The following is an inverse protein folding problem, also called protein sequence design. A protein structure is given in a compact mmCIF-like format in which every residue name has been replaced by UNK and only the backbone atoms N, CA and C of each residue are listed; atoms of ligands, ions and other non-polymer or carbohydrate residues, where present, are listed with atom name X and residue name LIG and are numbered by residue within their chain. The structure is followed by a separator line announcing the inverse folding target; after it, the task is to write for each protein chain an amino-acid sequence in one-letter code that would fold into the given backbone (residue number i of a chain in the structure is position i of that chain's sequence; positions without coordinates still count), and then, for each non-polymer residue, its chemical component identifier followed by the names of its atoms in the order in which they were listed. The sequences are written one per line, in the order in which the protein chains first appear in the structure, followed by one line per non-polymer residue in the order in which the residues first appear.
data_IF_940556180580
#
_entry.id   IF_940556180580
#
_cell.length_a   1.000
_cell.length_b   1.000
_cell.length_c   1.000
_cell.angle_alpha   90.00
_cell.angle_beta   90.00
_cell.angle_gamma   90.00
#
_symmetry.space_group_name_H-M   'P 1'
#
loop_
_entity.id
_entity.type
_entity.pdbx_description
1 polymer ?
#
# COMPACT_ATOMS: atom_id res chain seq x y z
N UNK A 1 -1.43 -5.88 9.04
CA UNK A 1 -0.56 -5.28 7.48
C UNK A 1 0.93 -6.54 7.26
N UNK A 2 1.96 -6.69 8.12
CA UNK A 2 2.55 -7.61 8.15
C UNK A 2 2.27 -8.75 7.44
N UNK A 3 1.24 -9.61 8.26
CA UNK A 3 0.89 -10.77 8.28
C UNK A 3 0.72 -11.07 6.29
N UNK A 4 -0.83 -10.14 5.92
CA UNK A 4 -1.05 -10.46 5.00
C UNK A 4 0.19 -10.25 3.63
N UNK A 5 1.19 -9.23 3.77
CA UNK A 5 1.63 -9.25 3.03
C UNK A 5 2.98 -10.44 2.55
N UNK A 6 3.19 -11.14 4.07
CA UNK A 6 4.45 -12.33 3.97
C UNK A 6 3.88 -13.51 3.78
N UNK A 7 2.28 -13.71 3.71
CA UNK A 7 2.21 -15.42 3.48
C UNK A 7 1.49 -15.10 1.99
N UNK A 8 1.22 -14.25 1.27
CA UNK A 8 1.00 -14.29 -0.20
C UNK A 8 2.29 -14.55 -1.20
N UNK A 9 3.40 -13.88 -0.32
CA UNK A 9 5.02 -14.11 -1.13
C UNK A 9 5.28 -15.56 -0.88
N UNK A 10 4.68 -16.32 -0.23
CA UNK A 10 5.67 -17.67 -0.07
C UNK A 10 4.54 -18.70 -0.94
N UNK A 11 3.27 -18.24 -0.71
CA UNK A 11 2.19 -19.35 -1.25
C UNK A 11 2.19 -19.00 -2.75
N UNK A 12 3.01 -17.74 -3.20
CA UNK A 12 3.17 -17.80 -4.92
C UNK A 12 4.58 -18.44 -5.09
N UNK A 13 5.39 -18.73 -4.24
CA UNK A 13 7.16 -19.44 -4.27
C UNK A 13 6.84 -20.68 -4.30
N UNK A 14 5.19 -21.56 -3.89
CA UNK A 14 4.75 -23.05 -3.67
C UNK A 14 4.52 -22.83 -5.31
N UNK A 15 4.00 -22.19 -5.80
CA UNK A 15 3.33 -22.25 -6.91
C UNK A 15 4.63 -22.14 -8.30
N UNK A 16 5.70 -21.28 -8.12
CA UNK A 16 6.17 -20.91 -9.18
C UNK A 16 7.67 -20.48 -8.25
N UNK A 17 8.97 -21.40 -8.48
CA UNK A 17 10.27 -21.15 -7.73
C UNK A 17 10.92 -19.93 -7.42
N UNK A 18 10.12 -18.57 -7.98
CA UNK A 18 10.72 -16.97 -7.46
C UNK A 18 9.48 -16.29 -7.45
N UNK A 19 9.49 -16.15 -6.07
CA UNK A 19 8.58 -15.25 -5.68
C UNK A 19 9.54 -13.66 -6.10
N UNK A 20 8.76 -13.40 -7.22
CA UNK A 20 9.33 -12.05 -7.98
C UNK A 20 8.25 -10.94 -7.10
N UNK A 21 8.19 -9.57 -7.43
CA UNK A 21 7.84 -8.69 -7.42
C UNK A 21 5.87 -8.85 -7.86
N UNK A 22 5.66 -8.98 -8.46
CA UNK A 22 4.46 -9.69 -8.67
C UNK A 22 3.85 -9.94 -7.47
N UNK A 23 4.28 -11.04 -6.76
CA UNK A 23 3.83 -11.35 -5.61
C UNK A 23 3.10 -10.71 -4.70
N UNK A 24 4.70 -9.46 -4.08
CA UNK A 24 4.74 -8.49 -3.59
C UNK A 24 3.42 -7.25 -3.81
N UNK A 25 3.61 -7.53 -5.36
CA UNK A 25 2.56 -6.49 -6.13
C UNK A 25 0.95 -7.11 -5.83
N UNK A 26 0.44 -8.03 -5.78
CA UNK A 26 -0.63 -8.68 -5.46
C UNK A 26 -1.11 -8.70 -3.89
N UNK A 27 0.16 -8.82 -3.06
CA UNK A 27 0.10 -8.95 -1.69
C UNK A 27 -0.63 -6.93 -1.55
N UNK A 28 0.10 -6.62 -1.71
CA UNK A 28 -0.24 -5.09 -1.64
C UNK A 28 -1.36 -4.63 -1.89
N UNK A 29 -1.69 -5.28 -2.86
CA UNK A 29 -3.50 -4.98 -3.49
C UNK A 29 -4.34 -5.55 -2.72
N UNK A 30 -3.95 -7.36 -2.16
CA UNK A 30 -5.16 -7.66 -1.75
C UNK A 30 -4.89 -7.33 0.19
N UNK A 31 -4.17 -6.52 0.30
CA UNK A 31 -3.58 -5.45 1.30
C UNK A 31 -4.54 -4.34 1.66
N UNK A 32 -4.41 -3.93 0.74
CA UNK A 32 -5.37 -2.56 -0.10
C UNK A 32 -7.41 -2.89 -0.17
N UNK A 33 -7.51 -3.72 -0.45
CA UNK A 33 -8.72 -4.42 -0.54
C UNK A 33 -9.38 -4.78 0.40
N UNK A 34 -8.37 -5.40 1.60
CA UNK A 34 -8.65 -5.91 2.61
C UNK A 34 -9.08 -4.56 3.47
N UNK A 35 -8.08 -3.66 3.82
CA UNK A 35 -8.68 -2.55 4.01
C UNK A 35 -9.74 -1.84 3.91
N UNK A 36 -10.02 -1.92 2.60
CA UNK A 36 -11.08 -1.41 2.09
C UNK A 36 -12.73 -2.32 2.75
N UNK A 37 -12.52 -3.38 2.45
CA UNK A 37 -13.82 -4.51 3.01
C UNK A 37 -13.59 -3.70 4.43
N UNK A 38 -12.48 -3.61 5.49
CA UNK A 38 -12.82 -3.24 6.92
C UNK A 38 -12.90 -1.72 6.79
N UNK A 39 -13.08 -0.78 5.85
CA UNK A 39 -13.39 0.37 6.16
C UNK A 39 -12.21 1.22 6.83
N UNK A 40 -11.12 1.22 6.57
CA UNK A 40 -10.16 1.30 7.42
C UNK A 40 -9.22 0.74 8.97
N UNK A 41 -10.68 0.16 9.24
CA UNK A 41 -10.15 -0.58 10.71
C UNK A 41 -9.85 -1.49 10.72
N UNK A 42 -8.75 -1.86 11.22
CA UNK A 42 -8.40 -3.09 11.67
C UNK A 42 -8.86 -4.11 12.47
N UNK A 43 -9.19 -5.55 12.18
CA UNK A 43 -9.42 -6.61 12.68
C UNK A 43 -9.08 -6.79 14.16
N UNK A 44 -7.88 -6.13 14.93
CA UNK A 44 -7.25 -6.42 16.39
C UNK A 44 -7.64 -5.26 17.35
N UNK A 45 -8.56 -3.78 16.15
CA UNK A 45 -9.36 -2.63 16.58
C UNK A 45 -10.84 -2.82 16.69
N UNK A 46 -11.59 -3.74 16.02
CA UNK A 46 -13.08 -3.90 16.43
C UNK A 46 -12.97 -4.44 17.43
N UNK A 47 -12.64 -5.11 18.22
CA UNK A 47 -13.06 -6.06 19.72
C UNK A 47 -14.23 -7.19 19.49
N UNK A 48 -14.27 -7.88 20.54
CA UNK A 48 -15.11 -8.97 20.26
C UNK A 48 -14.60 -10.40 20.12
N UNK A 49 -14.96 -11.30 19.85
CA UNK A 49 -14.68 -12.85 19.59
C UNK A 49 -14.39 -12.81 18.14
N UNK A 50 -15.53 -12.53 16.86
CA UNK A 50 -15.81 -12.20 16.14
C UNK A 50 -14.22 -11.83 15.16
N UNK A 51 -13.69 -10.79 15.36
CA UNK A 51 -12.50 -10.40 14.77
C UNK A 51 -11.26 -10.64 15.56
N UNK A 52 -11.28 -11.54 16.70
CA UNK A 52 -10.19 -12.30 16.66
C UNK A 52 -10.41 -13.75 16.45
N UNK A 53 -11.27 -14.64 16.06
CA UNK A 53 -10.99 -15.28 15.54
C UNK A 53 -10.87 -15.06 14.11
N UNK A 54 -11.29 -14.35 13.79
CA UNK A 54 -11.29 -13.79 11.75
C UNK A 54 -9.52 -13.55 11.79
N UNK A 55 -9.01 -12.73 12.75
CA UNK A 55 -7.14 -12.44 13.28
C UNK A 55 -6.54 -13.77 13.07
N UNK A 56 -7.43 -14.39 13.79
CA UNK A 56 -6.30 -15.86 14.47
C UNK A 56 -6.39 -16.69 12.89
N UNK A 57 -7.39 -16.66 12.37
CA UNK A 57 -7.69 -17.64 10.71
C UNK A 57 -6.87 -16.93 10.36
N UNK A 58 -6.75 -15.64 9.92
CA UNK A 58 -6.00 -14.98 8.65
C UNK A 58 -4.41 -15.65 8.83
N UNK A 59 -3.92 -15.52 10.42
CA UNK A 59 -2.69 -16.13 10.74
C UNK A 59 -2.41 -17.47 10.80
N UNK A 60 -3.27 -17.93 10.79
CA UNK A 60 -3.31 -19.61 10.55
C UNK A 60 -3.08 -19.88 9.40
N UNK A 61 -4.27 -19.42 8.24
CA UNK A 61 -3.64 -19.66 6.79
C UNK A 61 -2.86 -19.01 6.45
N UNK A 62 -1.91 -18.11 7.02
CA UNK A 62 -0.30 -17.62 6.59
C UNK A 62 0.57 -18.49 7.24
N UNK A 63 0.66 -19.05 8.11
CA UNK A 63 1.50 -19.91 8.93
C UNK A 63 1.71 -21.17 7.97
N UNK A 64 0.27 -21.52 7.62
CA UNK A 64 -0.27 -23.12 6.66
C UNK A 64 0.46 -22.63 5.63
N UNK A 65 0.12 -21.32 4.85
CA UNK A 65 1.22 -21.16 3.74
C UNK A 65 1.91 -20.73 3.89
N UNK A 66 2.93 -20.55 4.43
CA UNK A 66 4.81 -20.59 4.76
C UNK A 66 4.60 -22.48 4.91
N UNK A 67 4.40 -22.91 5.62
CA UNK A 67 4.70 -23.99 6.04
C UNK A 67 4.63 -25.09 4.93
N UNK A 68 3.42 -24.57 4.05
CA UNK A 68 3.22 -25.91 2.48
C UNK A 68 4.31 -25.07 1.53
N UNK A 69 5.08 -24.07 1.31
CA UNK A 69 6.02 -23.25 0.70
C UNK A 69 7.31 -23.81 1.61
N UNK A 70 7.54 -24.51 2.76
CA UNK A 70 8.73 -24.60 3.05
C UNK A 70 9.29 -26.49 2.82
N UNK A 71 8.10 -26.76 1.97
CA UNK A 71 8.24 -28.08 1.88
C UNK A 71 9.58 -28.64 0.89
N UNK A 72 10.58 -29.09 0.98
CA UNK A 72 11.67 -29.31 0.10
C UNK A 72 11.80 -29.83 -1.01
N UNK A 73 11.49 -28.82 -2.40
CA UNK A 73 11.11 -29.53 -3.65
C UNK A 73 12.48 -30.42 -3.81
N UNK A 74 12.10 -32.00 -3.20
CA UNK A 74 13.04 -32.93 -3.69
C UNK A 74 13.83 -32.85 -5.27
N UNK A 75 15.04 -32.53 -5.58
CA UNK A 75 15.92 -32.62 -6.66
C UNK A 75 15.86 -31.66 -8.08
N UNK A 76 15.46 -30.26 -7.25
CA UNK A 76 15.28 -29.59 -8.73
C UNK A 76 17.01 -28.59 -7.91
N UNK A 77 18.33 -28.91 -8.64
CA UNK A 77 19.06 -27.86 -8.78
C UNK A 77 18.84 -27.01 -9.06
N UNK A 78 18.55 -26.14 -7.64
CA UNK A 78 18.48 -24.35 -8.21
C UNK A 78 19.88 -23.58 -8.90
N UNK A 79 19.62 -23.01 -10.34
CA UNK A 79 20.54 -22.03 -10.51
C UNK A 79 20.31 -20.68 -9.36
N UNK A 80 21.78 -20.71 -8.67
CA UNK A 80 21.47 -19.71 -7.46
C UNK A 80 21.27 -18.33 -8.32
N UNK A 81 20.62 -17.72 -9.40
CA UNK A 81 20.54 -16.23 -9.83
C UNK A 81 19.94 -15.58 -8.92
N UNK A 82 21.02 -14.37 -8.90
CA UNK A 82 20.77 -13.20 -8.12
C UNK A 82 19.69 -12.41 -8.12
N UNK A 83 18.32 -13.01 -9.06
CA UNK A 83 17.16 -12.24 -9.36
C UNK A 83 16.48 -11.88 -7.35
N UNK A 84 15.98 -10.98 -7.28
CA UNK A 84 14.60 -10.32 -6.42
C UNK A 84 15.70 -9.54 -5.37
N UNK A 85 17.02 -9.50 -5.20
CA UNK A 85 17.31 -8.59 -4.16
C UNK A 85 17.10 -6.99 -4.21
N UNK A 86 16.64 -6.86 -5.51
CA UNK A 86 16.02 -5.33 -5.87
C UNK A 86 14.55 -4.96 -5.17
N UNK A 87 13.56 -6.06 -5.49
CA UNK A 87 12.21 -6.26 -4.94
C UNK A 87 12.19 -6.34 -3.61
N UNK A 88 13.53 -7.03 -2.75
CA UNK A 88 13.25 -7.49 -1.46
C UNK A 88 14.02 -5.98 -1.23
N UNK A 89 14.36 -5.32 -1.42
CA UNK A 89 15.06 -3.68 -0.95
C UNK A 89 13.89 -3.10 -1.11
N UNK A 90 13.08 -2.97 -1.99
CA UNK A 90 11.93 -2.36 -2.05
C UNK A 90 10.71 -2.47 -1.28
N UNK A 91 10.45 -3.30 -1.07
CA UNK A 91 9.48 -4.01 -0.04
C UNK A 91 9.61 -3.34 1.05
N UNK A 92 10.24 -2.60 1.62
CA UNK A 92 9.30 -1.63 3.01
C UNK A 92 9.18 -0.41 2.34
N UNK A 93 10.11 0.69 1.33
CA UNK A 93 9.78 1.89 0.53
C UNK A 93 7.90 1.35 -0.28
N UNK A 94 8.00 0.34 -0.72
CA UNK A 94 6.68 0.12 -1.10
C UNK A 94 5.58 -0.60 -0.71
N UNK A 95 5.49 -0.88 0.65
CA UNK A 95 4.90 -0.74 1.27
C UNK A 95 4.43 0.24 2.31
N UNK A 96 5.36 1.52 2.29
CA UNK A 96 4.84 2.74 2.85
C UNK A 96 3.79 3.67 1.78
N UNK A 97 4.34 3.35 0.75
CA UNK A 97 4.23 4.17 -0.26
C UNK A 97 2.81 3.88 -0.94
N UNK A 98 2.74 2.18 -0.73
CA UNK A 98 1.41 2.01 -1.21
C UNK A 98 0.19 2.22 -0.07
N UNK A 99 0.62 1.62 1.34
CA UNK A 99 -0.69 2.12 2.50
C UNK A 99 -0.61 3.82 2.56
N UNK A 100 0.24 4.50 2.34
CA UNK A 100 0.13 6.08 2.60
C UNK A 100 -0.66 7.06 0.94
N UNK A 101 -0.26 6.40 0.15
CA UNK A 101 -0.47 6.64 -1.18
C UNK A 101 -1.17 6.22 -2.31
N UNK A 102 -0.58 5.20 -2.91
CA UNK A 102 -0.69 4.43 -4.32
C UNK A 102 -2.30 4.05 -4.18
N UNK A 103 -2.22 2.94 -2.78
CA UNK A 103 -3.27 2.25 -2.88
C UNK A 103 -3.91 2.31 -1.34
N UNK A 104 -4.20 3.14 -0.62
CA UNK A 104 -4.77 4.29 0.18
C UNK A 104 -6.21 4.33 0.30
N UNK A 105 -6.75 3.36 0.84
CA UNK A 105 -8.17 3.23 1.43
C UNK A 105 -8.77 4.75 2.20
N UNK A 106 -7.47 5.50 2.68
CA UNK A 106 -7.81 6.49 3.33
C UNK A 106 -7.85 7.89 2.77
N UNK A 107 -6.66 7.81 1.53
CA UNK A 107 -6.29 9.14 0.68
C UNK A 107 -7.97 9.02 -0.38
N UNK A 108 -8.30 8.11 -0.92
CA UNK A 108 -9.12 8.25 -1.61
C UNK A 108 -10.32 8.00 -1.78
N UNK A 109 -10.64 8.38 -0.11
CA UNK A 109 -12.45 8.99 0.50
C UNK A 109 -11.61 10.85 0.51
N UNK A 110 -10.61 10.68 0.69
CA UNK A 110 -10.43 12.16 0.98
C UNK A 110 -10.54 13.21 -0.47
N UNK A 111 -9.75 12.32 -1.44
CA UNK A 111 -9.84 13.03 -2.48
C UNK A 111 -11.14 13.11 -3.01
N UNK A 112 -12.12 12.03 -2.81
CA UNK A 112 -13.46 11.91 -3.31
C UNK A 112 -14.21 13.30 -2.83
N UNK A 113 -13.82 13.29 -1.35
CA UNK A 113 -14.80 14.40 -0.13
C UNK A 113 -14.08 15.98 -0.76
N UNK A 114 -12.95 16.14 -1.42
CA UNK A 114 -12.06 17.41 -2.18
C UNK A 114 -12.88 17.49 -3.18
N UNK A 115 -13.62 16.72 -4.02
CA UNK A 115 -14.05 17.00 -5.45
C UNK A 115 -15.40 17.50 -5.14
N UNK A 116 -15.96 16.99 -4.66
CA UNK A 116 -17.43 16.76 -3.59
C UNK A 116 -18.00 17.73 -2.81
N UNK A 117 -17.16 18.63 -2.37
CA UNK A 117 -17.40 19.40 -1.11
C UNK A 117 -17.99 20.86 -1.65
N UNK A 118 -18.56 21.59 -0.78
CA UNK A 118 -18.93 22.99 -1.54
C UNK A 118 -17.39 23.70 -1.66
N UNK A 119 -17.29 24.60 -2.20
CA UNK A 119 -16.50 25.46 -2.42
C UNK A 119 -16.01 26.27 -1.27
N UNK A 120 -16.75 26.69 0.06
CA UNK A 120 -17.10 27.14 1.06
C UNK A 120 -15.93 25.93 2.19
N UNK A 121 -16.16 24.56 2.24
CA UNK A 121 -16.11 24.07 2.58
C UNK A 121 -15.96 22.67 2.53
N UNK A 122 -14.49 22.57 1.39
CA UNK A 122 -13.59 21.23 0.68
C UNK A 122 -13.28 20.86 1.61
N UNK A 123 -13.59 19.37 0.97
CA UNK A 123 -13.24 17.84 1.73
C UNK A 123 -14.56 17.54 3.04
N UNK A 124 -15.27 18.26 2.55
CA UNK A 124 -16.47 17.93 3.47
C UNK A 124 -17.81 17.20 2.84
N UNK A 125 -17.58 16.88 1.37
CA UNK A 125 -18.56 16.25 0.52
C UNK A 125 -18.66 14.76 0.39
N UNK A 126 -19.34 14.29 0.41
CA UNK A 126 -19.90 12.91 0.16
C UNK A 126 -19.52 12.38 -1.06
N UNK A 127 -18.93 11.26 -1.36
CA UNK A 127 -19.06 10.53 -2.68
C UNK A 127 -20.16 10.68 -3.19
N UNK A 128 -20.51 11.08 -4.44
CA UNK A 128 -22.00 10.63 -5.29
C UNK A 128 -22.06 9.37 -5.55
N UNK A 129 -23.50 9.08 -6.11
CA UNK A 129 -23.73 7.95 -6.76
C UNK A 129 -23.83 7.68 -7.47
N UNK A 130 -23.20 6.67 -8.50
CA UNK A 130 -22.46 5.39 -8.18
C UNK A 130 -21.32 5.45 -7.56
N UNK A 131 -20.61 4.43 -6.83
CA UNK A 131 -19.70 4.88 -6.22
C UNK A 131 -18.29 5.26 -6.47
N UNK A 132 -16.83 5.33 -6.12
CA UNK A 132 -15.90 6.01 -6.48
C UNK A 132 -15.45 5.21 -7.33
N UNK A 133 -15.20 5.87 -8.54
CA UNK A 133 -14.25 5.08 -9.72
C UNK A 133 -12.75 5.22 -9.29
N UNK A 134 -11.93 6.31 -8.44
CA UNK A 134 -11.00 5.85 -8.07
C UNK A 134 -10.06 4.77 -7.50
N UNK A 135 -10.21 4.42 -6.63
CA UNK A 135 -10.24 3.22 -5.96
C UNK A 135 -10.36 2.05 -7.39
N UNK A 136 -10.85 1.64 -8.32
CA UNK A 136 -11.04 0.62 -8.86
C UNK A 136 -10.02 0.68 -10.14
N UNK A 137 -10.35 2.63 -10.66
CA UNK A 137 -9.01 2.59 -11.54
C UNK A 137 -7.07 2.64 -10.83
N UNK A 138 -7.27 3.26 -9.55
CA UNK A 138 -5.73 3.08 -8.82
C UNK A 138 -5.20 1.53 -8.78
N UNK A 139 -5.98 0.63 -8.29
CA UNK A 139 -5.86 -0.73 -7.85
C UNK A 139 -5.82 -1.41 -9.57
N UNK A 140 -6.47 -1.10 -10.66
CA UNK A 140 -6.49 -1.53 -11.89
C UNK A 140 -5.05 -0.92 -12.45
N UNK A 141 -5.19 0.16 -12.68
CA UNK A 141 -3.32 0.69 -12.97
C UNK A 141 -2.47 0.29 -12.17
N UNK A 142 -2.17 -0.15 -10.77
CA UNK A 142 -1.30 -0.71 -10.49
C UNK A 142 -1.37 -2.08 -10.68
N UNK A 143 -2.39 -2.96 -10.58
CA UNK A 143 -1.62 -3.87 -11.09
C UNK A 143 -1.51 -3.94 -12.77
N UNK A 144 -2.14 -3.63 -13.70
CA UNK A 144 -1.93 -3.34 -15.06
C UNK A 144 -0.03 -3.08 -15.41
N UNK A 145 0.27 -1.55 -14.25
CA UNK A 145 1.54 -1.45 -14.48
C UNK A 145 2.62 -2.38 -13.85
N UNK A 146 2.42 -3.30 -13.35
CA UNK A 146 2.76 -4.20 -12.41
C UNK A 146 3.15 -5.69 -13.31
N UNK A 147 1.85 -5.86 -13.99
CA UNK A 147 2.19 -7.02 -14.89
C UNK A 147 2.36 -6.91 -16.64
N UNK A 148 2.40 -5.30 -16.78
CA UNK A 148 2.54 -4.74 -18.68
C UNK A 148 4.05 -4.47 -18.72
N UNK A 149 5.29 -4.75 -19.73
CA UNK A 149 5.67 -4.08 -20.27
C UNK A 149 6.02 -3.46 -21.18
N UNK A 150 5.96 -2.10 -20.98
CA UNK A 150 5.77 -0.93 -21.93
C UNK A 150 7.33 -1.27 -22.95
N UNK A 151 7.66 -0.60 -24.01
CA UNK A 151 8.67 -1.02 -24.57
C UNK A 151 9.86 -0.53 -23.54
N UNK A 152 11.39 -1.06 -23.63
CA UNK A 152 11.98 -0.76 -22.46
C UNK A 152 12.61 0.56 -21.83
N UNK A 153 12.74 1.24 -22.82
CA UNK A 153 13.03 2.41 -22.71
C UNK A 153 12.33 3.64 -22.02
N UNK A 154 11.27 3.14 -22.69
CA UNK A 154 9.58 3.98 -22.06
C UNK A 154 9.48 3.53 -20.44
N UNK A 155 9.10 2.43 -20.58
CA UNK A 155 9.10 2.14 -19.17
C UNK A 155 9.86 2.45 -17.74
N UNK A 156 11.20 2.35 -18.33
CA UNK A 156 12.07 3.48 -17.39
C UNK A 156 11.66 4.39 -17.39
N UNK A 157 11.36 5.26 -18.17
CA UNK A 157 11.68 6.46 -17.88
C UNK A 157 9.86 7.01 -17.22
N UNK A 158 8.42 6.07 -17.97
CA UNK A 158 7.42 6.74 -18.04
C UNK A 158 7.30 6.22 -16.30
N UNK A 159 7.66 5.30 -15.80
CA UNK A 159 7.13 4.49 -14.57
C UNK A 159 7.59 5.74 -13.39
N UNK A 160 9.07 5.47 -13.39
CA UNK A 160 9.51 6.30 -12.23
C UNK A 160 8.99 8.03 -12.54
N UNK A 161 8.66 8.36 -13.49
CA UNK A 161 8.33 9.94 -13.54
C UNK A 161 6.99 10.06 -13.09
N UNK A 162 6.15 9.22 -13.43
CA UNK A 162 4.85 8.76 -12.78
C UNK A 162 4.74 8.37 -11.26
N UNK A 163 5.26 7.93 -10.40
CA UNK A 163 5.74 7.87 -9.23
C UNK A 163 5.71 9.23 -8.78
N UNK A 164 7.29 9.51 -9.45
CA UNK A 164 7.88 11.15 -8.64
C UNK A 164 7.16 12.60 -8.79
N UNK A 165 6.03 12.30 -9.96
CA UNK A 165 5.09 13.24 -9.84
C UNK A 165 3.62 12.77 -8.97
N UNK A 166 3.54 11.67 -9.02
CA UNK A 166 2.25 11.52 -8.02
C UNK A 166 2.66 11.66 -6.52
N UNK A 167 3.47 11.33 -6.25
CA UNK A 167 4.67 11.98 -5.01
C UNK A 167 4.55 13.52 -4.77
N UNK A 168 4.99 13.87 -5.82
CA UNK A 168 5.22 15.63 -5.56
C UNK A 168 3.70 16.35 -5.65
N UNK A 169 2.58 15.86 -6.57
CA UNK A 169 1.34 16.25 -6.51
C UNK A 169 0.60 15.84 -4.99
N UNK A 170 0.84 15.26 -4.19
CA UNK A 170 0.42 14.78 -3.23
C UNK A 170 1.17 15.45 -1.73
N UNK A 171 2.83 15.88 -1.79
CA UNK A 171 3.47 16.52 -1.24
C UNK A 171 2.94 18.21 -1.18
N UNK A 172 2.68 18.80 -2.27
CA UNK A 172 1.87 19.87 -2.62
C UNK A 172 0.98 20.57 -1.88
N UNK A 173 0.09 19.36 -1.21
CA UNK A 173 -1.10 18.90 -0.49
C UNK A 173 -2.36 19.82 -1.20
N UNK A 174 -2.60 20.06 -2.61
CA UNK A 174 -3.42 21.16 -2.79
C UNK A 174 -4.74 20.21 -2.81
N UNK A 175 -6.35 20.74 -2.80
CA UNK A 175 -7.35 19.57 -2.76
C UNK A 175 -7.69 18.78 -3.90
N UNK A 176 -7.32 19.87 -5.11
CA UNK A 176 -7.90 19.49 -6.21
C UNK A 176 -6.78 18.57 -6.89
N UNK A 177 -5.53 18.26 -6.55
CA UNK A 177 -4.35 17.42 -7.09
C UNK A 177 -4.23 16.21 -6.26
N UNK A 178 -5.28 15.69 -5.41
CA UNK A 178 -4.91 14.37 -4.57
C UNK A 178 -5.36 13.30 -5.22
N UNK A 179 -6.69 13.47 -6.60
CA UNK A 179 -7.16 12.41 -7.49
C UNK A 179 -5.81 11.77 -8.30
N UNK A 180 -5.70 12.91 -8.93
CA UNK A 180 -3.94 12.55 -10.19
C UNK A 180 -3.11 11.98 -9.38
N UNK A 181 -3.07 12.63 -8.17
CA UNK A 181 -1.45 12.11 -7.46
C UNK A 181 -1.66 10.60 -7.37
N UNK A 182 -3.14 10.24 -6.84
CA UNK A 182 -3.54 9.08 -6.04
C UNK A 182 -3.14 7.50 -7.89
N UNK A 183 -3.43 8.07 -8.94
CA UNK A 183 -3.28 7.61 -9.84
C UNK A 183 -2.02 7.54 -10.36
N UNK A 184 -1.28 8.50 -10.49
CA UNK A 184 0.04 8.53 -11.10
C UNK A 184 0.79 7.56 -9.62
N UNK A 185 0.73 7.90 -8.18
CA UNK A 185 1.83 6.94 -7.60
C UNK A 185 1.12 5.70 -7.65
N UNK A 186 -0.16 4.96 -7.64
CA UNK A 186 -0.85 3.60 -8.39
C UNK A 186 0.08 3.33 -9.36
N UNK A 187 0.03 3.91 -10.94
CA UNK A 187 0.37 3.00 -11.78
C UNK A 187 1.96 3.40 -11.71
N UNK A 188 3.05 4.19 -11.36
CA UNK A 188 4.26 4.81 -10.82
C UNK A 188 4.63 4.04 -10.24
N UNK A 189 4.09 3.28 -9.20
CA UNK A 189 5.02 2.26 -8.03
C UNK A 189 4.39 1.01 -8.50
N UNK A 190 3.11 0.61 -8.95
CA UNK A 190 3.14 -1.29 -9.77
C UNK A 190 4.22 -1.10 -11.40
N UNK A 191 4.00 -0.12 -11.65
CA UNK A 191 5.64 -0.37 -12.94
C UNK A 191 7.03 -0.25 -12.46
N UNK A 192 7.24 0.46 -10.88
CA UNK A 192 8.40 0.50 -10.93
C UNK A 192 8.71 -1.02 -10.03
N UNK A 193 8.06 -1.30 -9.53
CA UNK A 193 7.87 -2.73 -8.95
C UNK A 193 8.37 -3.78 -10.23
N UNK A 194 7.71 -3.56 -11.54
CA UNK A 194 7.96 -4.71 -12.36
C UNK A 194 9.15 -4.45 -13.31
N UNK A 195 10.06 -3.04 -13.03
CA UNK A 195 10.97 -2.88 -13.73
C UNK A 195 12.45 -3.68 -12.62
N UNK A 196 12.22 -3.74 -10.87
CA UNK A 196 12.70 -3.79 -10.18
C UNK A 196 13.21 -5.79 -10.50
N UNK A 197 12.25 -6.65 -11.15
CA UNK A 197 12.23 -7.83 -11.25
C UNK A 197 13.45 -7.89 -11.94
N UNK A 198 14.10 -7.55 -12.97
CA UNK A 198 15.05 -7.87 -13.99
C UNK A 198 15.51 -9.09 -13.23
N UNK A 199 15.94 -10.35 -13.66
CA UNK A 199 17.18 -11.12 -13.77
C UNK A 199 18.44 -10.98 -14.99
N UNK A 200 18.77 -10.70 -14.83
CA UNK A 200 20.43 -10.57 -16.06
C UNK A 200 20.52 -12.24 -16.28
N UNK A 201 20.11 -11.89 -18.03
CA UNK A 201 19.89 -13.62 -18.94
C UNK A 201 21.61 -13.80 -18.63
N UNK A 202 21.46 -14.76 -18.35
CA UNK A 202 23.15 -15.86 -18.37
C UNK A 202 23.05 -16.31 -19.74
N UNK A 203 22.25 -16.26 -20.37
CA UNK A 203 22.35 -17.20 -21.97
C UNK A 203 23.60 -16.60 -23.15
N UNK A 204 24.92 -15.89 -22.19
CA UNK A 204 25.43 -15.86 -23.15
C UNK A 204 27.10 -16.12 -22.71
N UNK A 205 26.63 -17.11 -22.22
CA UNK A 205 27.65 -19.02 -22.78
C UNK A 205 27.61 -19.10 -23.66
N UNK A 206 27.82 -18.07 -24.59
CA UNK A 206 28.42 -18.13 -25.99
C UNK A 206 29.78 -19.67 -26.16
N UNK A 207 29.69 -20.72 -25.84
CA UNK A 207 30.64 -21.95 -25.90
C UNK A 207 31.36 -21.46 -26.73
N UNK A 208 32.37 -20.87 -26.32
CA UNK A 208 33.90 -20.64 -27.59
C UNK A 208 34.98 -21.05 -26.95
N UNK A 209 34.98 -22.63 -26.70
CA UNK A 209 37.01 -22.63 -26.73
C UNK A 209 37.78 -23.74 -25.70
N UNK A 210 37.23 -25.55 -26.25
CA UNK A 210 38.06 -26.38 -25.76
C UNK A 210 38.95 -25.87 -25.09
N UNK A 211 39.10 -26.09 -24.06
CA UNK A 211 39.93 -26.24 -22.77
C UNK A 211 40.21 -27.19 -21.64
N UNK A 212 40.34 -28.38 -21.77
CA UNK A 212 40.71 -29.51 -20.66
C UNK A 212 41.91 -29.25 -19.38
N UNK A 213 40.79 -28.11 -18.70
CA UNK A 213 41.93 -27.74 -17.60
C UNK A 213 42.24 -28.65 -16.74
N UNK A 214 42.55 -29.50 -15.31
CA UNK A 214 42.25 -30.24 -14.55
C UNK A 214 41.84 -29.16 -13.29
N UNK A 215 40.47 -29.42 -13.33
CA UNK A 215 40.04 -28.95 -11.40
C UNK A 215 40.50 -29.63 -10.46
N UNK A 216 41.19 -28.08 -9.80
CA UNK A 216 41.53 -27.90 -8.58
C UNK A 216 41.24 -26.87 -8.23
N UNK A 217 39.58 -26.27 -7.49
CA UNK A 217 39.31 -25.45 -6.58
C UNK A 217 38.03 -25.23 -6.07
N UNK A 218 38.03 -26.51 -5.07
CA UNK A 218 36.84 -26.33 -4.20
C UNK A 218 36.63 -24.54 -3.20
N UNK A 219 36.25 -23.57 -4.19
CA UNK A 219 36.54 -22.70 -3.85
C UNK A 219 34.43 -21.85 -3.64
N UNK A 220 34.13 -22.55 -2.15
CA UNK A 220 33.42 -21.93 -1.27
C UNK A 220 32.05 -21.00 -2.43
N UNK A 221 30.96 -21.90 -2.72
CA UNK A 221 30.12 -21.33 -3.19
C UNK A 221 29.00 -20.80 -2.49
N UNK A 222 28.97 -20.56 -1.25
CA UNK A 222 27.82 -20.38 -0.10
C UNK A 222 27.98 -18.97 0.07
N UNK A 223 27.86 -17.77 -0.07
CA UNK A 223 27.36 -16.93 -0.16
C UNK A 223 26.24 -16.03 -0.60
N UNK A 224 25.31 -16.65 -1.54
CA UNK A 224 24.32 -16.44 -2.30
C UNK A 224 23.33 -16.12 -1.50
N UNK A 225 23.00 -17.22 -0.64
CA UNK A 225 21.64 -16.46 -0.16
C UNK A 225 21.59 -15.36 0.74
N UNK A 226 22.55 -15.27 1.45
CA UNK A 226 22.42 -13.63 2.33
C UNK A 226 21.98 -12.43 2.12
N UNK A 227 22.32 -12.10 0.65
CA UNK A 227 22.32 -10.80 0.55
C UNK A 227 20.78 -10.67 0.26
N UNK A 228 19.56 -11.14 -0.07
CA UNK A 228 18.52 -11.21 -0.30
C UNK A 228 17.82 -11.31 1.01
N UNK A 229 18.21 -11.42 2.08
CA UNK A 229 17.67 -11.52 3.49
C UNK A 229 18.19 -10.19 3.82
N UNK A 230 19.88 -9.43 3.95
CA UNK A 230 20.15 -8.13 4.06
C UNK A 230 19.01 -7.01 3.35
N UNK A 231 19.01 -7.50 2.24
CA UNK A 231 17.62 -6.42 1.16
C UNK A 231 16.70 -5.90 1.65
N UNK A 232 15.61 -7.47 2.29
CA UNK A 232 14.35 -7.25 2.74
C UNK A 232 14.90 -6.75 4.49
N UNK A 233 15.84 -7.17 5.01
CA UNK A 233 16.24 -6.07 6.18
C UNK A 233 16.50 -4.68 6.15
N UNK A 234 17.22 -3.97 5.13
CA UNK A 234 17.29 -3.14 4.74
C UNK A 234 15.94 -2.58 4.46
N UNK A 235 16.13 -2.88 3.23
CA UNK A 235 14.52 -1.86 2.95
C UNK A 235 13.43 -2.07 4.13
N UNK A 236 12.97 -3.07 5.03
CA UNK A 236 12.22 -2.86 6.15
C UNK A 236 13.01 -2.00 7.54
N UNK A 237 13.74 -1.62 7.55
CA UNK A 237 14.61 -0.96 8.21
C UNK A 237 14.39 0.65 7.76
N UNK A 238 14.68 0.81 6.27
CA UNK A 238 14.07 2.20 5.66
C UNK A 238 12.87 2.81 5.79
N UNK A 239 11.85 1.57 5.87
CA UNK A 239 10.09 1.53 5.96
C UNK A 239 10.33 2.16 7.75
N UNK A 240 10.91 1.70 8.35
CA UNK A 240 10.81 1.97 9.84
C UNK A 240 11.33 3.22 10.05
N UNK A 241 11.91 3.89 9.43
CA UNK A 241 12.96 4.79 9.99
C UNK A 241 12.01 6.14 8.53
N UNK A 242 11.22 5.82 7.86
CA UNK A 242 10.77 6.74 6.76
C UNK A 242 9.47 7.07 8.08
N UNK A 243 8.68 5.96 8.80
CA UNK A 243 7.65 5.79 9.34
C UNK A 243 7.31 6.65 10.54
N UNK A 244 9.21 6.58 11.13
CA UNK A 244 9.47 7.59 12.37
C UNK A 244 9.68 8.53 11.88
N UNK A 245 10.33 9.27 10.80
CA UNK A 245 10.43 10.53 9.78
C UNK A 245 8.72 11.13 10.56
N UNK A 246 7.90 10.60 9.41
CA UNK A 246 6.67 11.30 8.88
C UNK A 246 6.19 11.14 10.52
N UNK A 247 6.15 10.66 11.05
CA UNK A 247 5.31 10.83 12.54
C UNK A 247 6.27 11.91 13.56
N UNK A 248 7.53 11.59 13.40
CA UNK A 248 7.79 12.81 14.73
C UNK A 248 7.54 14.34 14.39
N UNK A 249 6.96 14.41 12.72
CA UNK A 249 6.83 15.93 12.66
C UNK A 249 5.35 16.39 13.06
N UNK A 250 4.32 15.13 13.53
CA UNK A 250 3.79 15.74 14.88
C UNK A 250 4.06 16.80 15.50
N UNK A 251 5.43 15.99 16.67
CA UNK A 251 5.66 16.32 17.79
C UNK A 251 6.77 18.00 17.53
N UNK A 252 7.37 17.47 16.64
CA UNK A 252 8.42 18.37 16.12
C UNK A 252 8.16 19.31 15.37
N UNK A 253 6.57 19.60 14.41
CA UNK A 253 6.18 20.56 14.36
C UNK A 253 6.59 21.09 12.68
N UNK A 254 7.26 20.22 11.78
CA UNK A 254 7.70 20.27 10.58
C UNK A 254 6.90 19.53 9.71
N UNK A 255 7.35 20.16 8.23
CA UNK A 255 6.53 19.66 7.00
C UNK A 255 6.97 18.13 6.69
N UNK A 256 5.81 17.21 6.66
CA UNK A 256 6.68 15.88 6.36
C UNK A 256 6.20 15.50 4.83
N UNK A 257 5.29 16.33 4.57
CA UNK A 257 5.49 15.93 3.24
C UNK A 257 6.82 15.62 1.95
N UNK A 258 7.77 15.51 2.36
CA UNK A 258 8.57 14.99 1.59
C UNK A 258 9.21 13.73 1.96
N UNK A 259 8.94 12.84 2.51
CA UNK A 259 8.98 11.60 2.89
C UNK A 259 8.66 10.77 1.91
N UNK A 260 7.26 10.99 1.48
CA UNK A 260 6.97 10.15 0.74
C UNK A 260 7.27 10.55 -0.57
N UNK A 261 8.06 12.02 -0.96
CA UNK A 261 8.95 12.18 -2.21
C UNK A 261 9.85 11.37 -2.27
N UNK A 262 10.96 11.07 -1.01
CA UNK A 262 11.82 10.67 -0.75
C UNK A 262 11.84 8.86 -1.27
N UNK A 263 11.15 8.75 -0.48
CA UNK A 263 10.84 7.36 -0.71
C UNK A 263 10.42 6.90 -2.12
N UNK A 264 9.66 7.70 -3.17
CA UNK A 264 9.59 7.81 -4.38
C UNK A 264 10.58 8.07 -5.49
N UNK A 265 12.16 8.69 -4.70
CA UNK A 265 13.35 8.61 -5.46
C UNK A 265 13.70 8.04 -5.29
N UNK A 266 13.72 6.80 -3.72
CA UNK A 266 14.70 5.83 -3.99
C UNK A 266 14.06 4.69 -4.65
N UNK A 267 12.52 4.41 -5.14
CA UNK A 267 12.08 3.73 -5.44
C UNK A 267 12.15 3.61 -7.21
N UNK A 268 12.06 4.52 -7.19
CA UNK A 268 12.70 5.50 -8.45
C UNK A 268 14.24 4.97 -9.66
N UNK A 269 14.85 5.43 -8.33
CA UNK A 269 16.31 4.87 -8.52
C UNK A 269 16.55 3.67 -8.87
N UNK A 270 16.13 3.00 -7.43
CA UNK A 270 16.51 1.20 -7.65
C UNK A 270 15.87 0.62 -9.12
N UNK A 271 14.53 0.98 -9.01
CA UNK A 271 13.42 0.17 -10.50
C UNK A 271 14.76 0.77 -11.65
N UNK A 272 15.12 2.18 -11.72
CA UNK A 272 15.54 2.44 -13.55
C UNK A 272 17.24 2.35 -13.69
N UNK A 273 17.55 1.56 -12.09
CA UNK A 273 19.16 0.95 -12.59
C UNK A 273 19.22 -0.41 -12.83
N UNK A 274 18.19 -0.70 -12.66
CA UNK A 274 17.38 -2.24 -13.14
C UNK A 274 18.02 -2.86 -14.55
N UNK A 275 18.64 -4.15 -14.73
CA UNK A 275 18.89 -4.69 -16.18
C UNK A 275 17.00 -4.88 -16.55
N UNK A 276 17.05 -5.15 -18.13
CA UNK A 276 15.32 -5.30 -18.85
C UNK A 276 15.00 -6.13 -18.24
N UNK A 277 13.81 -6.35 -18.00
CA UNK A 277 12.66 -7.52 -17.34
C UNK A 277 12.64 -8.65 -18.24
N UNK A 278 13.04 -9.89 -17.35
CA UNK A 278 12.71 -11.42 -18.34
C UNK A 278 11.39 -11.00 -18.01
N UNK A 279 10.60 -12.29 -19.16
CA UNK A 279 9.39 -12.44 -19.54
C UNK A 279 8.22 -12.62 -18.77
N UNK A 280 7.53 -12.38 -18.77
CA UNK A 280 6.00 -12.83 -17.85
C UNK A 280 5.36 -14.37 -17.34
N UNK A 281 5.33 -14.73 -16.61
CA UNK A 281 5.33 -16.20 -16.30
C UNK A 281 3.69 -16.31 -16.03
N UNK A 282 3.10 -15.60 -16.28
CA UNK A 282 1.39 -15.39 -15.88
C UNK A 282 0.58 -15.23 -17.58
N UNK A 283 -0.43 -15.90 -17.82
CA UNK A 283 -0.81 -16.27 -18.74
C UNK A 283 -2.03 -14.82 -18.94
N UNK A 284 -1.93 -14.25 -19.91
CA UNK A 284 -2.66 -12.98 -20.12
C UNK A 284 -4.40 -13.19 -19.79
N UNK A 285 -4.71 -14.59 -19.76
CA UNK A 285 -6.33 -14.35 -19.44
C UNK A 285 -6.69 -14.30 -17.64
N UNK A 286 -5.22 -14.91 -17.66
CA UNK A 286 -4.98 -15.41 -15.79
C UNK A 286 -5.15 -14.05 -15.13
N UNK A 287 -4.02 -13.25 -15.57
CA UNK A 287 -3.80 -11.70 -15.05
C UNK A 287 -5.12 -10.76 -15.86
N UNK A 288 -5.83 -10.98 -16.70
CA UNK A 288 -7.03 -10.04 -16.60
C UNK A 288 -8.30 -11.00 -15.85
N UNK A 289 -8.40 -12.32 -15.74
CA UNK A 289 -9.22 -12.52 -14.69
C UNK A 289 -8.98 -11.34 -12.79
N UNK A 290 -8.02 -11.69 -12.58
CA UNK A 290 -7.36 -11.35 -11.25
C UNK A 290 -7.73 -10.05 -11.17
N UNK A 291 -7.22 -9.37 -12.21
CA UNK A 291 -7.58 -7.98 -12.21
C UNK A 291 -8.98 -7.63 -12.53
N UNK A 292 -9.49 -7.70 -13.09
CA UNK A 292 -10.99 -7.66 -12.96
C UNK A 292 -11.76 -8.25 -11.61
N UNK A 293 -11.13 -9.59 -11.11
CA UNK A 293 -11.88 -9.65 -9.86
C UNK A 293 -11.80 -8.68 -8.79
N UNK A 294 -9.96 -8.68 -8.64
CA UNK A 294 -9.53 -7.24 -7.53
C UNK A 294 -10.26 -6.09 -7.88
N UNK A 295 -10.51 -5.36 -9.10
CA UNK A 295 -11.04 -4.51 -9.54
C UNK A 295 -12.87 -4.70 -8.77
N UNK A 296 -13.31 -5.42 -9.20
CA UNK A 296 -14.78 -5.43 -8.98
C UNK A 296 -14.77 -5.45 -6.88
N UNK A 297 -13.83 -6.33 -6.57
CA UNK A 297 -13.39 -6.67 -5.06
C UNK A 297 -13.75 -5.37 -4.74
N UNK A 298 -12.37 -4.48 -5.11
CA UNK A 298 -12.31 -2.84 -4.70
C UNK A 298 -13.69 -2.14 -4.87
N UNK A 299 -14.81 -1.81 -5.63
CA UNK A 299 -15.79 -1.25 -6.11
C UNK A 299 -16.79 -2.01 -4.88
N UNK A 300 -16.73 -2.79 -5.04
CA UNK A 300 -18.04 -3.65 -3.39
C UNK A 300 -17.54 -2.63 -2.11
N UNK A 301 -16.15 -2.80 -2.20
CA UNK A 301 -15.40 -2.22 -0.60
C UNK A 301 -15.63 -1.10 -0.50
N UNK A 302 -15.92 -0.52 -1.43
CA UNK A 302 -15.67 1.01 -1.71
C UNK A 302 -16.95 1.76 -1.52
N UNK A 303 -18.22 0.87 -1.95
CA UNK A 303 -19.64 0.50 -1.30
C UNK A 303 -20.28 0.46 -0.19
N UNK A 304 -19.87 -0.81 0.27
CA UNK A 304 -20.01 -0.97 1.91
C UNK A 304 -19.85 -0.03 2.63
N UNK A 305 -18.22 0.47 2.70
CA UNK A 305 -18.22 1.67 3.87
C UNK A 305 -18.33 2.83 3.37
N UNK A 306 -19.37 2.98 3.15
CA UNK A 306 -19.98 4.41 2.35
C UNK A 306 -20.77 5.31 3.54
N UNK A 307 -19.76 6.52 4.28
CA UNK A 307 -20.36 7.31 5.16
C UNK A 307 -22.70 7.85 4.69
N UNK A 308 -22.95 6.94 5.61
CA UNK A 308 -24.56 7.43 5.67
C UNK A 308 -24.49 9.09 5.70
N UNK A 309 -26.11 9.86 4.53
CA UNK A 309 -25.53 10.95 4.86
C UNK A 309 -26.56 11.16 6.03
N UNK A 310 -25.94 12.31 6.74
CA UNK A 310 -26.16 12.47 7.68
C UNK A 310 -27.73 12.72 7.54
N UNK A 311 -28.76 12.15 8.78
CA UNK A 311 -30.39 12.28 8.41
C UNK A 311 -30.05 13.79 8.37
N UNK A 312 -30.91 15.02 7.50
CA UNK A 312 -31.75 15.79 7.61
C UNK A 312 -31.88 16.18 8.50
N UNK A 313 -31.22 16.99 9.87
CA UNK A 313 -31.63 17.43 10.83
C UNK A 313 -33.15 18.18 10.93
N UNK A 314 -33.72 17.50 11.97
CA UNK A 314 -35.32 17.67 11.88
C UNK A 314 -35.21 19.20 12.37
N UNK A 315 -35.89 20.10 11.67
CA UNK A 315 -36.19 21.42 11.72
C UNK A 315 -35.60 21.85 13.31
N UNK A 316 -34.28 22.43 13.49
CA UNK A 316 -34.51 22.95 14.89
C UNK A 316 -35.44 24.00 14.99
N UNK A 317 -35.86 23.00 16.23
CA UNK A 317 -37.05 23.93 17.19
C UNK A 317 -36.26 25.54 17.45
N UNK A 318 -37.08 25.89 17.94
CA UNK A 318 -36.67 27.62 17.68
C UNK A 318 -35.82 27.88 19.14
N UNK A 319 -35.11 27.03 19.77
CA UNK A 319 -34.10 27.02 20.97
C UNK A 319 -33.06 27.26 20.51
N UNK A 320 -32.21 27.31 21.64
CA UNK A 320 -30.50 28.04 21.23
C UNK A 320 -29.90 26.52 20.94
N UNK A 321 -28.87 26.62 20.25
CA UNK A 321 -28.19 25.77 19.42
C UNK A 321 -26.92 25.22 20.49
N UNK A 322 -26.84 23.86 21.00
CA UNK A 322 -25.43 23.03 21.91
C UNK A 322 -24.56 22.99 20.88
N UNK A 323 -23.28 23.47 20.99
CA UNK A 323 -22.38 22.96 20.58
C UNK A 323 -21.64 21.89 21.36
N UNK A 324 -20.93 21.01 20.83
CA UNK A 324 -19.83 20.17 22.02
C UNK A 324 -18.52 20.30 21.10
N UNK A 325 -17.55 21.27 21.51
CA UNK A 325 -16.13 20.31 21.07
C UNK A 325 -15.72 19.47 21.88
N UNK A 326 -15.64 18.47 21.30
CA UNK A 326 -14.75 17.10 21.76
C UNK A 326 -13.43 16.58 20.82
N UNK A 327 -12.55 16.37 21.48
CA UNK A 327 -11.52 15.69 21.24
C UNK A 327 -11.37 14.31 21.11
N UNK A 328 -11.21 14.00 20.27
CA UNK A 328 -11.56 12.15 19.78
C UNK A 328 -10.06 11.38 20.20
N UNK A 329 -9.14 11.95 20.35
CA UNK A 329 -8.04 11.87 20.95
C UNK A 329 -7.83 10.73 19.99
N UNK A 330 -7.70 10.83 18.74
CA UNK A 330 -7.34 9.32 17.79
C UNK A 330 -8.50 8.09 18.05
N UNK A 331 -9.41 7.96 18.93
CA UNK A 331 -10.28 7.04 19.33
C UNK A 331 -10.24 6.76 20.57
N UNK A 332 -8.75 6.92 21.11
CA UNK A 332 -7.79 6.31 22.44
C UNK A 332 -8.76 7.07 23.69
N UNK A 333 -9.72 5.94 24.56
CA UNK A 333 -10.23 6.82 25.87
C UNK A 333 -8.63 7.08 26.91
N UNK A 334 -9.11 7.39 28.03
CA UNK A 334 -8.26 8.18 29.48
C UNK A 334 -7.31 7.23 29.71
N UNK A 335 -7.53 5.90 29.64
CA UNK A 335 -6.35 4.47 29.58
C UNK A 335 -5.97 4.35 29.01
N UNK A 336 -6.14 4.89 27.51
CA UNK A 336 -5.30 4.17 26.46
C UNK A 336 -5.66 3.27 25.50
N UNK A 337 -6.59 2.65 25.74
CA UNK A 337 -7.53 2.01 25.22
C UNK A 337 -8.16 2.63 23.74
N UNK A 338 -8.25 1.72 23.07
CA UNK A 338 -9.27 2.52 21.57
C UNK A 338 -10.54 2.33 22.34
N UNK A 339 -11.37 3.06 22.33
CA UNK A 339 -13.00 2.84 22.71
C UNK A 339 -13.98 3.76 22.34
N UNK A 340 -14.11 3.94 20.96
CA UNK A 340 -15.23 3.87 20.31
C UNK A 340 -16.84 4.36 20.90
N UNK A 341 -16.98 3.62 21.63
CA UNK A 341 -18.52 3.46 22.24
C UNK A 341 -18.17 4.29 23.35
N UNK A 342 -17.51 4.24 24.03
CA UNK A 342 -17.31 5.42 24.91
C UNK A 342 -16.78 6.30 24.93
N UNK A 343 -16.53 7.29 23.63
CA UNK A 343 -16.32 8.16 23.01
C UNK A 343 -17.86 8.73 22.90
N UNK A 344 -18.61 7.73 21.89
CA UNK A 344 -19.81 8.06 21.14
C UNK A 344 -20.81 8.11 22.62
N UNK A 345 -20.54 7.62 23.54
CA UNK A 345 -21.47 7.92 25.00
C UNK A 345 -21.47 8.58 25.48
N UNK A 346 -20.35 9.32 25.26
CA UNK A 346 -19.92 10.69 25.95
C UNK A 346 -20.66 11.67 25.57
N UNK A 347 -20.48 12.13 23.91
CA UNK A 347 -20.94 12.81 23.21
C UNK A 347 -22.55 12.95 22.88
N UNK A 348 -23.22 11.51 23.13
CA UNK A 348 -24.78 11.36 23.32
C UNK A 348 -25.15 12.45 24.54
N UNK A 349 -24.30 11.57 25.30
CA UNK A 349 -24.84 12.04 26.90
C UNK A 349 -24.75 13.54 27.26
N UNK A 350 -24.33 14.35 26.30
CA UNK A 350 -24.30 15.41 25.99
C UNK A 350 -24.96 16.39 25.21
N UNK A 351 -25.84 15.49 24.74
CA UNK A 351 -27.44 15.88 24.26
C UNK A 351 -26.54 17.44 22.93
N UNK A 352 -25.82 16.94 22.51
CA UNK A 352 -25.19 18.28 21.61
C UNK A 352 -26.42 17.88 20.52
N UNK A 353 -26.32 19.43 19.35
CA UNK A 353 -26.80 19.90 18.29
C UNK A 353 -26.30 20.03 17.42
N UNK A 354 -24.55 20.46 17.71
CA UNK A 354 -23.90 20.44 17.00
C UNK A 354 -22.82 19.63 17.42
N UNK A 355 -21.82 18.61 17.07
CA UNK A 355 -20.50 18.25 17.65
C UNK A 355 -19.49 18.50 16.64
N UNK A 356 -18.32 19.50 17.19
CA UNK A 356 -17.27 19.59 16.89
C UNK A 356 -15.92 18.74 16.96
N UNK A 357 -15.63 18.00 16.13
CA UNK A 357 -14.62 16.82 16.56
C UNK A 357 -13.08 17.43 15.97
N UNK A 358 -12.36 17.20 16.82
CA UNK A 358 -10.68 17.47 16.49
C UNK A 358 -10.30 15.68 16.59
N UNK A 359 -8.72 15.90 16.34
CA UNK A 359 -8.07 14.59 16.00
C UNK A 359 -8.98 13.36 15.93
N UNK A 360 -9.51 13.52 14.62
CA UNK A 360 -10.56 12.63 13.76
C UNK A 360 -9.29 12.65 12.65
N UNK A 361 -8.90 11.30 12.99
CA UNK A 361 -7.78 10.32 12.04
C UNK A 361 -8.39 9.85 10.83
N UNK A 362 -8.62 9.81 9.53
CA UNK A 362 -9.04 9.20 8.67
C UNK A 362 -8.23 7.90 8.35
N UNK A 363 -7.17 6.99 9.16
CA UNK A 363 -6.34 6.13 8.57
C UNK A 363 -4.71 6.54 8.76
N UNK A 364 -3.60 5.64 8.81
CA UNK A 364 -2.17 6.38 8.41
C UNK A 364 -2.30 7.22 8.41
N UNK A 365 -0.97 8.05 8.16
CA UNK A 365 -0.64 9.36 8.01
C UNK A 365 -1.29 9.91 7.04
N UNK A 366 -2.35 10.47 6.66
CA UNK A 366 -3.40 11.52 6.36
C UNK A 366 -3.15 12.68 7.42
N UNK A 367 -2.12 13.03 6.96
CA UNK A 367 -2.04 14.79 8.00
C UNK A 367 -3.17 15.94 7.42
N UNK A 368 -3.88 15.50 8.43
CA UNK A 368 -4.71 17.17 9.19
C UNK A 368 -3.45 18.57 8.79
N UNK A 369 -3.28 19.00 7.83
CA UNK A 369 -2.37 20.25 7.75
C UNK A 369 -3.33 20.98 8.17
N UNK A 370 -3.05 21.95 9.07
CA UNK A 370 -3.83 23.62 9.85
C UNK A 370 -3.53 24.02 7.83
N UNK A 371 -4.69 24.47 7.31
CA UNK A 371 -4.80 25.23 6.17
C UNK A 371 -3.96 26.36 6.41
N UNK A 372 -2.67 26.68 6.26
CA UNK A 372 -2.11 27.77 6.72
C UNK A 372 -2.94 28.97 5.75
N UNK A 373 -4.35 29.54 6.89
CA UNK A 373 -4.58 30.78 6.71
C UNK A 373 -3.51 32.25 6.40
N UNK A 374 -3.68 32.27 5.52
CA UNK A 374 -2.94 33.45 4.59
C UNK A 374 -3.55 34.86 4.37
#
# INVERSE_FOLDING_TARGET
MVGALVAYDRGAAAVDRRPGPHALGLGLVAAAVGHALLGTEDLVWRGGWPAWTLSALLAGAFLAAQALAARPARTAASSGGSGGVRAWLLAGPAVLLAGQLALSPAVWNAAASYRHGSPDFPGLGFPPEPGPALPVLAVGLFLVATFSRPPGWLGRVLWPAALLAGAALFAAGRPGWLGPAFLLAAGGLGGCLALADASPDTDTDMDTGTGSGPETGAGDGSTVPGRRGYAAVGGMLVFAVAAVAYYAAYDLGYPNGWVPVALAVLVAVVAAAGPPAATSVLTPTALAWTVIGLMLLTGVAAGIHRPLPAAEGGAAAAGGVRVVPYNTRMGFGLDGRLDLDGLARAVIGSRPDVVVLSEVDRGWLLNGRPARVR
#
